data_IF_049604641739
#
_entry.id   IF_049604641739
#
_cell.length_a   1.000
_cell.length_b   1.000
_cell.length_c   1.000
_cell.angle_alpha   90.00
_cell.angle_beta   90.00
_cell.angle_gamma   90.00
#
_symmetry.space_group_name_H-M   'P 1'
#
loop_
_entity.id
_entity.type
_entity.pdbx_description
1 polymer ?
#
# COMPACT_ATOMS: atom_id res chain seq x y z
N UNK A 1 -39.75 -31.15 -2.64
CA UNK A 1 -39.20 -30.50 -1.52
C UNK A 1 -37.56 -30.97 -1.45
N UNK A 2 -37.56 -31.70 -1.71
CA UNK A 2 -35.95 -32.21 -1.41
C UNK A 2 -35.37 -31.97 -2.84
N UNK A 3 -35.46 -31.54 -3.97
CA UNK A 3 -34.95 -30.67 -4.68
C UNK A 3 -34.78 -29.18 -4.44
N UNK A 4 -35.44 -28.62 -4.15
CA UNK A 4 -34.93 -27.49 -3.91
C UNK A 4 -33.52 -27.41 -2.73
N UNK A 5 -33.97 -28.35 -1.43
CA UNK A 5 -33.39 -28.44 -0.62
C UNK A 5 -31.24 -28.53 -1.57
N UNK A 6 -31.40 -29.59 -2.04
CA UNK A 6 -29.82 -29.96 -3.06
C UNK A 6 -29.86 -28.82 -3.97
N UNK A 7 -30.93 -27.75 -4.53
CA UNK A 7 -30.09 -27.06 -5.30
C UNK A 7 -29.42 -25.60 -4.42
N UNK A 8 -30.27 -25.55 -2.96
CA UNK A 8 -29.47 -24.34 -1.73
C UNK A 8 -28.08 -24.75 -1.56
N UNK A 9 -28.04 -25.95 -0.94
CA UNK A 9 -26.80 -26.88 -0.84
C UNK A 9 -25.81 -26.85 -2.29
N UNK A 10 -26.20 -26.80 -2.86
CA UNK A 10 -25.14 -26.85 -4.28
C UNK A 10 -24.53 -25.13 -4.39
N UNK A 11 -25.69 -24.39 -4.38
CA UNK A 11 -25.30 -22.92 -4.23
C UNK A 11 -24.16 -21.76 -3.07
N UNK A 12 -24.20 -22.70 -1.85
CA UNK A 12 -23.88 -22.48 -0.81
C UNK A 12 -22.28 -23.07 -1.09
N UNK A 13 -21.91 -24.50 -1.55
CA UNK A 13 -20.52 -24.80 -1.88
C UNK A 13 -19.75 -24.30 -3.04
N UNK A 14 -20.83 -23.59 -4.25
CA UNK A 14 -19.93 -23.00 -5.12
C UNK A 14 -19.38 -21.44 -4.19
N UNK A 15 -20.47 -20.73 -3.67
CA UNK A 15 -19.86 -19.59 -3.27
C UNK A 15 -18.88 -19.55 -2.15
N UNK A 16 -19.41 -20.71 -1.11
CA UNK A 16 -17.87 -21.13 -0.49
C UNK A 16 -16.24 -20.97 -1.23
N UNK A 17 -16.51 -22.06 -2.49
CA UNK A 17 -15.31 -22.02 -3.13
C UNK A 17 -14.73 -21.04 -3.84
N UNK A 18 -15.58 -20.04 -4.57
CA UNK A 18 -15.49 -18.84 -5.10
C UNK A 18 -14.41 -17.87 -3.80
N UNK A 19 -15.08 -17.60 -2.49
CA UNK A 19 -14.40 -17.12 -1.12
C UNK A 19 -13.67 -17.43 -0.91
N UNK A 20 -13.06 -18.83 -1.37
CA UNK A 20 -11.89 -19.32 -0.51
C UNK A 20 -10.53 -18.88 -1.50
N UNK A 21 -11.43 -18.95 -2.96
CA UNK A 21 -10.30 -18.73 -3.94
C UNK A 21 -9.77 -17.54 -4.18
N UNK A 22 -10.37 -16.44 -3.79
CA UNK A 22 -10.02 -14.99 -3.54
C UNK A 22 -9.48 -14.82 -2.41
N UNK A 23 -9.55 -14.89 -1.21
CA UNK A 23 -8.78 -15.00 -0.42
C UNK A 23 -7.61 -15.43 -0.15
N UNK A 24 -7.42 -16.52 -0.87
CA UNK A 24 -6.23 -17.28 -1.30
C UNK A 24 -5.27 -16.23 -2.01
N UNK A 25 -6.07 -15.41 -3.21
CA UNK A 25 -4.81 -15.34 -3.73
C UNK A 25 -4.41 -13.42 -3.37
N UNK A 26 -5.55 -13.01 -2.28
CA UNK A 26 -5.41 -11.74 -1.56
C UNK A 26 -4.12 -11.62 -0.79
N UNK A 27 -3.59 -12.79 -0.11
CA UNK A 27 -3.07 -12.83 1.12
C UNK A 27 -1.35 -12.73 0.62
N UNK A 28 -0.95 -12.65 -0.30
CA UNK A 28 0.29 -12.18 -0.78
C UNK A 28 1.29 -10.85 0.11
N UNK A 29 2.20 -11.01 0.93
CA UNK A 29 2.76 -9.54 1.35
C UNK A 29 3.41 -9.22 -0.05
N UNK A 30 3.47 -7.65 0.43
CA UNK A 30 3.94 -6.64 -0.42
C UNK A 30 4.90 -5.83 -0.35
N UNK A 31 5.91 -4.72 -1.15
CA UNK A 31 6.83 -3.83 -0.79
C UNK A 31 6.15 -2.81 -1.94
N UNK A 32 6.15 -1.33 -1.19
CA UNK A 32 5.60 -0.29 -2.15
C UNK A 32 6.64 0.06 -2.20
N UNK A 33 7.73 0.72 -3.16
CA UNK A 33 8.65 1.62 -2.93
C UNK A 33 8.76 2.73 -3.60
N UNK A 34 9.04 3.90 -3.31
CA UNK A 34 8.31 5.64 -3.78
C UNK A 34 9.76 6.26 -3.35
N UNK A 35 9.52 6.87 -5.04
CA UNK A 35 11.25 7.66 -4.57
C UNK A 35 10.85 8.61 -5.68
N UNK A 36 11.45 9.96 -4.80
CA UNK A 36 11.04 11.28 -5.67
C UNK A 36 12.43 12.21 -5.52
N UNK A 37 12.42 13.19 -5.60
CA UNK A 37 13.51 14.52 -5.47
C UNK A 37 12.72 15.05 -4.77
N UNK A 38 13.17 16.24 -4.04
CA UNK A 38 13.11 17.34 -3.77
C UNK A 38 13.36 18.12 -4.07
N UNK A 39 11.94 19.27 -4.84
CA UNK A 39 12.86 20.28 -5.74
C UNK A 39 13.90 21.60 -4.33
N UNK A 40 13.53 21.82 -3.87
CA UNK A 40 14.54 22.67 -2.90
C UNK A 40 14.41 22.03 -1.61
N UNK A 41 16.45 21.92 -0.98
CA UNK A 41 16.47 21.31 0.26
C UNK A 41 15.82 21.87 1.32
N UNK A 42 15.64 23.28 1.10
CA UNK A 42 14.85 23.81 2.50
C UNK A 42 13.65 23.60 2.65
N UNK A 43 12.87 22.35 1.67
CA UNK A 43 11.42 21.86 1.95
C UNK A 43 11.66 20.63 2.37
N UNK A 44 12.48 19.98 2.33
CA UNK A 44 12.78 18.33 3.56
C UNK A 44 11.81 18.28 4.69
N UNK A 45 11.80 19.38 5.82
CA UNK A 45 11.27 19.19 6.80
C UNK A 45 9.45 19.35 6.29
N UNK A 46 9.17 20.34 5.04
CA UNK A 46 8.08 19.30 4.94
C UNK A 46 7.45 18.23 4.25
N UNK A 47 8.29 17.84 3.80
CA UNK A 47 8.25 16.92 3.04
C UNK A 47 7.79 15.25 4.29
N UNK A 48 9.18 15.66 4.85
CA UNK A 48 9.00 14.73 6.41
C UNK A 48 7.84 15.03 7.13
N UNK A 49 7.24 16.25 7.11
CA UNK A 49 5.80 16.29 7.93
C UNK A 49 4.33 15.22 7.22
N UNK A 50 4.55 15.58 6.00
CA UNK A 50 3.63 15.19 4.62
C UNK A 50 3.73 13.22 4.88
N UNK A 51 4.91 12.72 5.02
CA UNK A 51 5.55 11.18 5.15
C UNK A 51 4.93 11.22 6.71
N UNK A 52 5.20 12.01 8.01
CA UNK A 52 4.74 11.57 9.21
C UNK A 52 3.50 11.43 9.09
N UNK A 53 2.31 12.19 7.96
CA UNK A 53 0.60 12.59 8.10
C UNK A 53 0.48 10.84 7.35
N UNK A 54 1.34 10.66 6.19
CA UNK A 54 1.14 9.05 5.55
C UNK A 54 1.76 8.11 6.66
N UNK A 55 2.32 8.16 7.39
CA UNK A 55 2.50 7.13 8.30
C UNK A 55 1.56 6.70 9.50
N UNK A 56 0.61 8.19 9.83
CA UNK A 56 -0.64 8.01 10.34
C UNK A 56 -1.67 7.22 9.57
N UNK A 57 -1.78 7.71 8.27
CA UNK A 57 -2.93 7.26 7.76
C UNK A 57 -2.83 5.68 7.62
N UNK A 58 -1.39 5.24 7.19
CA UNK A 58 -1.04 4.07 6.77
C UNK A 58 -1.52 3.04 8.24
N UNK A 59 -0.74 3.52 9.59
CA UNK A 59 -1.05 2.60 11.36
C UNK A 59 -2.72 2.36 11.17
N UNK A 60 -3.67 3.29 10.83
CA UNK A 60 -5.24 3.39 10.59
C UNK A 60 -5.65 2.37 10.01
N UNK A 61 -4.70 1.45 9.26
CA UNK A 61 -5.31 0.52 7.91
C UNK A 61 -4.91 -0.85 8.31
N UNK A 62 -5.93 -1.66 8.30
CA UNK A 62 -5.46 -2.68 8.50
C UNK A 62 -4.62 -3.71 7.27
N UNK A 63 -3.91 -4.74 7.63
CA UNK A 63 -2.31 -5.19 6.93
C UNK A 63 -1.88 -4.12 6.36
N UNK A 64 -1.25 -3.24 7.13
CA UNK A 64 -0.32 -2.12 7.13
C UNK A 64 0.89 -2.87 7.92
N UNK A 65 2.06 -3.43 7.80
CA UNK A 65 2.98 -3.74 8.53
C UNK A 65 4.48 -2.51 9.42
N UNK A 66 4.52 -1.88 7.89
CA UNK A 66 5.78 -0.18 8.31
C UNK A 66 5.61 0.09 7.61
N UNK A 67 6.54 1.45 7.64
CA UNK A 67 6.55 2.68 6.92
C UNK A 67 8.48 2.75 7.08
N UNK A 68 9.30 2.81 6.42
CA UNK A 68 10.38 3.00 6.40
C UNK A 68 11.03 4.28 5.66
N UNK A 69 11.22 5.26 5.72
CA UNK A 69 11.71 6.49 5.08
C UNK A 69 13.10 6.91 5.43
N UNK A 70 13.61 7.59 4.06
CA UNK A 70 14.76 7.86 4.27
C UNK A 70 15.02 9.09 3.26
N UNK A 71 16.16 9.78 3.46
CA UNK A 71 16.84 11.07 2.35
C UNK A 71 18.16 10.99 2.22
N UNK A 72 18.50 11.66 1.18
CA UNK A 72 20.08 11.35 0.42
C UNK A 72 20.22 12.92 1.10
N UNK A 73 20.79 13.73 1.90
CA UNK A 73 20.57 15.18 2.30
C UNK A 73 21.40 16.32 0.93
N UNK A 74 22.65 15.33 0.17
CA UNK A 74 23.35 15.95 -0.64
C UNK A 74 22.61 15.82 -2.25
N UNK A 75 21.74 15.08 -2.49
CA UNK A 75 21.20 15.19 -3.43
C UNK A 75 19.54 15.30 -3.41
N UNK A 76 18.79 15.04 -2.33
CA UNK A 76 17.56 15.57 -2.19
C UNK A 76 16.69 14.50 -2.78
N UNK A 77 16.95 12.78 -2.60
CA UNK A 77 16.74 12.07 -3.04
C UNK A 77 15.93 11.27 -1.77
N UNK A 78 14.34 11.25 -1.62
CA UNK A 78 14.04 10.71 -1.43
C UNK A 78 13.15 8.96 -1.64
N UNK A 79 13.34 8.07 -0.32
CA UNK A 79 12.84 6.74 -0.45
C UNK A 79 12.03 6.44 0.83
N UNK A 80 10.78 6.16 0.10
CA UNK A 80 9.65 5.47 0.92
C UNK A 80 9.81 3.74 1.28
N UNK A 81 9.37 3.47 2.24
CA UNK A 81 9.52 1.56 1.70
C UNK A 81 8.46 0.97 2.41
N UNK A 82 7.12 0.61 1.99
CA UNK A 82 5.65 0.20 3.26
C UNK A 82 5.63 -1.04 2.80
N UNK A 83 5.63 -1.72 3.57
CA UNK A 83 5.18 -3.32 3.97
C UNK A 83 3.84 -3.74 3.60
N UNK A 84 3.03 -4.44 3.25
CA UNK A 84 1.63 -4.64 3.94
C UNK A 84 1.32 -6.27 3.64
N UNK A 85 0.28 -6.55 4.15
CA UNK A 85 -0.24 -8.23 3.80
C UNK A 85 0.29 -8.19 3.03
N UNK A 86 -0.90 -7.68 2.08
CA UNK A 86 -1.72 -8.17 0.55
C UNK A 86 -1.67 -6.69 -0.20
N UNK A 87 -1.81 -6.87 -1.75
CA UNK A 87 -1.80 -5.62 -2.47
C UNK A 87 -3.44 -4.89 -1.96
N UNK A 88 -4.28 -5.91 -1.77
CA UNK A 88 -5.92 -5.25 -1.56
C UNK A 88 -5.61 -4.46 0.04
N UNK A 89 -4.98 -4.76 0.89
CA UNK A 89 -4.90 -3.72 1.94
C UNK A 89 -3.84 -2.63 1.39
N UNK A 90 -2.96 -2.75 0.70
CA UNK A 90 -2.27 -1.60 0.43
C UNK A 90 -3.01 -0.07 -0.48
N UNK A 91 -4.00 -1.25 -1.88
CA UNK A 91 -4.85 -0.29 -2.19
C UNK A 91 -6.17 0.56 -1.45
N UNK A 92 -6.69 -0.21 -0.55
CA UNK A 92 -7.83 0.21 0.09
C UNK A 92 -7.11 0.98 0.50
N UNK A 93 -6.07 1.69 1.38
CA UNK A 93 -5.29 3.05 1.70
C UNK A 93 -5.37 3.78 0.35
N UNK A 94 -4.19 3.56 -0.32
CA UNK A 94 -4.13 4.42 -1.60
C UNK A 94 -4.77 4.86 -2.41
N UNK A 95 -6.24 4.48 -2.21
CA UNK A 95 -7.41 4.84 -3.36
C UNK A 95 -8.26 5.65 -2.46
N UNK A 96 -7.56 6.00 -1.01
CA UNK A 96 -8.61 6.91 -0.49
C UNK A 96 -8.38 8.46 -0.70
N UNK A 97 -9.63 9.68 -0.52
CA UNK A 97 -9.47 10.69 -0.90
C UNK A 97 -8.44 11.11 0.04
N UNK A 98 -8.05 11.04 1.54
CA UNK A 98 -7.23 11.40 2.20
C UNK A 98 -5.80 10.97 1.61
N UNK A 99 -5.30 9.69 1.41
CA UNK A 99 -3.81 9.26 0.74
C UNK A 99 -3.87 10.42 -0.91
N UNK A 100 -5.31 11.11 -1.48
CA UNK A 100 -4.27 11.99 -2.53
C UNK A 100 -4.14 12.87 -2.29
N UNK A 101 -4.93 13.31 -1.27
CA UNK A 101 -4.51 14.55 -0.97
C UNK A 101 -3.38 14.47 -0.60
N UNK A 102 -2.38 13.92 0.26
CA UNK A 102 -1.25 13.65 1.34
C UNK A 102 -0.19 13.48 -0.27
N UNK A 103 -0.76 12.79 -1.25
CA UNK A 103 0.48 12.48 -2.64
C UNK A 103 0.32 14.06 -2.99
N UNK A 104 -0.65 14.53 -3.61
CA UNK A 104 -0.62 15.69 -4.41
C UNK A 104 0.33 16.70 -3.57
N UNK A 105 0.24 16.81 -1.70
CA UNK A 105 1.42 17.72 -1.17
C UNK A 105 2.64 17.05 -1.42
N UNK A 106 3.26 16.01 -1.39
CA UNK A 106 4.16 15.53 -1.94
C UNK A 106 4.75 15.81 -3.02
N UNK A 107 3.72 15.30 -4.07
CA UNK A 107 4.32 15.76 -5.35
C UNK A 107 4.68 17.30 -5.69
N UNK A 108 3.84 18.50 -4.99
CA UNK A 108 4.35 19.76 -5.12
C UNK A 108 5.80 20.06 -4.71
N UNK A 109 5.91 19.55 -3.89
CA UNK A 109 6.89 19.81 -3.38
C UNK A 109 8.75 18.94 -3.87
N UNK A 110 8.54 17.88 -4.82
CA UNK A 110 9.15 17.40 -6.13
C UNK A 110 9.74 18.06 -7.02
N UNK A 111 10.67 17.92 -7.46
CA UNK A 111 11.06 17.85 -9.29
C UNK A 111 11.11 17.03 -10.11
N UNK A 112 10.91 16.51 -11.21
CA UNK A 112 11.44 15.34 -12.21
C UNK A 112 10.31 14.56 -11.24
N UNK A 113 10.27 13.19 -11.94
CA UNK A 113 9.43 12.12 -11.60
C UNK A 113 9.26 11.77 -10.09
N UNK A 114 8.11 11.50 -9.76
CA UNK A 114 7.84 10.61 -8.87
C UNK A 114 7.35 9.38 -9.33
N UNK A 115 8.28 8.45 -8.30
CA UNK A 115 8.06 6.97 -8.62
C UNK A 115 7.33 6.12 -7.87
N UNK A 116 6.57 5.52 -7.94
CA UNK A 116 5.46 4.07 -7.14
C UNK A 116 5.76 3.20 -7.90
N UNK A 117 6.43 1.75 -7.33
CA UNK A 117 6.01 1.19 -7.66
C UNK A 117 6.17 -0.62 -6.42
N UNK A 118 5.33 -1.57 -6.73
CA UNK A 118 4.90 -2.51 -6.01
C UNK A 118 6.04 -3.63 -6.53
N UNK A 119 6.20 -4.34 -5.33
CA UNK A 119 6.75 -5.58 -5.43
C UNK A 119 6.39 -6.90 -4.53
N UNK A 120 6.55 -8.34 -4.92
CA UNK A 120 6.14 -8.98 -4.11
C UNK A 120 7.28 -9.66 -3.26
N UNK A 121 7.21 -9.46 -2.04
CA UNK A 121 7.78 -10.08 -1.03
C UNK A 121 8.25 -11.79 -0.60
N UNK A 122 9.67 -12.05 -0.85
CA UNK A 122 10.19 -13.27 -0.82
C UNK A 122 10.88 -13.05 0.53
N UNK A 123 10.54 -14.45 1.36
CA UNK A 123 11.16 -14.53 2.54
C UNK A 123 12.56 -15.62 2.61
N UNK A 124 13.31 -15.13 2.93
CA UNK A 124 14.53 -15.52 3.19
C UNK A 124 14.74 -16.00 3.71
N UNK A 125 15.17 -17.88 3.83
CA UNK A 125 14.96 -18.55 5.02
C UNK A 125 17.02 -18.80 5.08
N UNK A 126 17.02 -18.70 6.80
CA UNK A 126 18.28 -18.64 7.19
C UNK A 126 19.32 -20.03 7.28
#
# INVERSE_FOLDING_TARGET
MSKRLSLALLFVAVMGLVLGLTVSASAEPILRLVTFTVADPGKQDQVVQVVSDVNKLYGAAKGFQSLKFAYDPATGQNVGVSLWDSQAAMEAVTQTEAFKVLLEKVKSLTKGDFAAKTYQVHELKQ
#
